data_IF_378115090769
#
_entry.id   IF_378115090769
#
_cell.length_a   1.000
_cell.length_b   1.000
_cell.length_c   1.000
_cell.angle_alpha   90.00
_cell.angle_beta   90.00
_cell.angle_gamma   90.00
#
_symmetry.space_group_name_H-M   'P 1'
#
loop_
_entity.id
_entity.type
_entity.pdbx_description
1 polymer ?
#
# COMPACT_ATOMS: atom_id res chain seq x y z
N UNK A 1 6.86 -10.80 -17.39
CA UNK A 1 6.47 -10.04 -16.32
C UNK A 1 6.09 -10.91 -14.98
N UNK A 2 6.42 -10.69 -13.80
CA UNK A 2 6.21 -11.93 -12.60
C UNK A 2 4.55 -11.56 -12.87
N UNK A 3 3.70 -12.44 -12.09
CA UNK A 3 2.21 -12.10 -11.62
C UNK A 3 2.05 -11.14 -11.04
N UNK A 4 2.94 -11.17 -9.59
CA UNK A 4 2.68 -10.30 -8.50
C UNK A 4 4.08 -9.87 -8.52
N UNK A 5 4.23 -8.89 -7.42
CA UNK A 5 5.79 -8.05 -6.57
C UNK A 5 5.15 -7.99 -5.20
N UNK A 6 5.94 -8.51 -4.54
CA UNK A 6 6.15 -8.05 -3.18
C UNK A 6 6.44 -6.76 -2.76
N UNK A 7 5.39 -6.25 -1.76
CA UNK A 7 5.42 -4.80 -1.64
C UNK A 7 5.53 -4.82 0.59
N UNK A 8 6.12 -3.84 0.13
CA UNK A 8 6.30 -3.10 1.74
C UNK A 8 5.50 -2.27 2.45
N UNK A 9 5.13 -2.52 3.33
CA UNK A 9 3.61 -1.35 3.96
C UNK A 9 4.33 -1.78 6.01
N UNK A 10 4.57 -0.03 6.20
CA UNK A 10 4.31 -0.08 7.88
C UNK A 10 2.62 0.86 7.97
N UNK A 11 2.03 -0.37 8.87
CA UNK A 11 0.05 -0.10 8.94
C UNK A 11 -0.08 -0.20 10.21
N UNK A 12 -1.30 0.66 11.16
CA UNK A 12 -1.28 -0.06 12.05
C UNK A 12 -2.14 -1.76 12.26
N UNK A 13 -2.47 -1.80 13.40
CA UNK A 13 -2.84 -3.36 13.27
C UNK A 13 -4.76 -3.23 12.94
N UNK A 14 -5.17 -3.08 13.24
CA UNK A 14 -6.50 -2.16 12.46
C UNK A 14 -6.58 -2.20 10.79
N UNK A 15 -5.27 -1.72 10.46
CA UNK A 15 -5.45 -1.97 8.93
C UNK A 15 -4.92 -3.56 8.10
N UNK A 16 -4.03 -3.77 9.10
CA UNK A 16 -3.78 -5.04 8.94
C UNK A 16 -4.60 -6.55 9.09
N UNK A 17 -5.66 -5.90 10.21
CA UNK A 17 -6.63 -7.05 10.58
C UNK A 17 -7.57 -7.15 9.44
N UNK A 18 -8.00 -5.69 8.76
CA UNK A 18 -8.71 -5.36 7.91
C UNK A 18 -8.30 -5.71 6.57
N UNK A 19 -6.97 -5.72 6.43
CA UNK A 19 -6.38 -5.96 5.01
C UNK A 19 -6.55 -7.72 4.66
N UNK A 20 -6.33 -8.50 6.00
CA UNK A 20 -6.65 -10.17 5.84
C UNK A 20 -7.74 -10.39 5.78
N UNK A 21 -9.02 -9.60 6.28
CA UNK A 21 -10.25 -9.73 6.63
C UNK A 21 -11.01 -9.57 4.86
N UNK A 22 -10.40 -8.36 4.74
CA UNK A 22 -11.04 -7.83 3.09
C UNK A 22 -10.18 -8.88 1.44
N UNK A 23 -8.96 -9.06 1.80
CA UNK A 23 -7.59 -9.37 0.74
C UNK A 23 -7.83 -8.44 0.07
N UNK A 24 -7.97 -7.35 0.08
CA UNK A 24 -7.69 -5.66 -0.52
C UNK A 24 -6.71 -4.84 0.13
N UNK A 25 -5.35 -4.37 -0.62
CA UNK A 25 -4.37 -3.45 0.07
C UNK A 25 -5.42 -2.10 0.51
N UNK A 26 -5.27 -1.94 2.01
CA UNK A 26 -5.92 -0.59 3.07
C UNK A 26 -5.56 0.83 2.23
N UNK A 27 -6.19 1.33 1.83
CA UNK A 27 -6.47 3.05 1.17
C UNK A 27 -6.20 3.88 2.64
N UNK A 28 -4.80 4.52 2.82
CA UNK A 28 -4.20 5.78 3.45
C UNK A 28 -5.67 6.63 3.33
N UNK A 29 -5.59 7.51 3.82
CA UNK A 29 -6.42 8.86 4.38
C UNK A 29 -6.47 9.64 3.16
N UNK A 30 -4.90 10.09 2.46
CA UNK A 30 -5.40 10.92 1.56
C UNK A 30 -5.79 10.00 -0.06
N UNK A 31 -6.02 8.76 0.23
CA UNK A 31 -6.54 8.32 -0.79
C UNK A 31 -5.27 7.50 -1.74
N UNK A 32 -4.09 7.59 -1.53
CA UNK A 32 -2.65 7.41 -1.93
C UNK A 32 -2.01 6.39 -0.98
N UNK A 33 -2.01 5.23 -1.56
CA UNK A 33 -1.16 4.30 -0.40
C UNK A 33 0.23 4.18 -0.63
N UNK A 34 1.09 4.52 -0.05
CA UNK A 34 2.60 4.57 -0.13
C UNK A 34 2.92 3.29 0.24
N UNK A 35 3.78 2.85 -0.48
CA UNK A 35 4.74 1.38 0.07
C UNK A 35 5.91 1.53 -0.65
N UNK A 36 6.93 0.58 0.44
CA UNK A 36 8.21 -0.02 0.10
C UNK A 36 8.17 -0.80 -1.61
N UNK A 37 8.81 -0.53 -2.38
CA UNK A 37 9.77 -1.47 -3.80
C UNK A 37 11.31 -1.15 -4.03
N UNK A 38 11.64 -2.19 -3.62
CA UNK A 38 11.47 -3.12 -2.97
C UNK A 38 11.10 -3.33 -1.88
N UNK A 39 10.19 -4.46 -0.99
CA UNK A 39 10.11 -4.57 0.21
C UNK A 39 11.37 -4.62 1.46
N UNK A 40 10.97 -3.12 1.78
CA UNK A 40 12.39 -3.31 3.14
C UNK A 40 11.63 -2.81 3.97
N UNK A 41 11.90 -2.82 5.00
CA UNK A 41 11.47 -2.61 6.42
C UNK A 41 11.56 -1.28 6.70
N UNK A 42 13.32 -1.17 6.53
CA UNK A 42 13.68 0.36 7.04
C UNK A 42 12.79 1.17 6.24
N UNK A 43 12.34 0.98 5.01
CA UNK A 43 11.88 2.07 3.76
C UNK A 43 10.15 2.49 4.79
N UNK A 44 10.12 3.76 4.91
CA UNK A 44 8.93 4.61 6.04
C UNK A 44 9.14 4.57 7.58
N UNK A 45 9.95 3.58 7.97
CA UNK A 45 10.04 3.17 9.83
C UNK A 45 10.27 4.70 10.13
N UNK A 46 10.69 5.69 10.11
CA UNK A 46 10.85 6.99 10.58
C UNK A 46 9.52 7.59 10.75
N UNK A 47 8.76 7.69 9.49
CA UNK A 47 7.56 7.91 9.56
C UNK A 47 6.06 7.03 10.65
N UNK A 48 6.41 5.87 10.51
CA UNK A 48 5.53 4.94 11.35
C UNK A 48 5.18 5.55 12.69
N UNK A 49 4.16 4.88 12.89
CA UNK A 49 3.94 5.42 14.56
C UNK A 49 4.40 3.90 15.73
N UNK A 50 4.93 4.61 16.43
CA UNK A 50 4.73 3.40 17.35
C UNK A 50 4.28 2.50 17.30
N UNK A 51 4.50 1.11 17.34
CA UNK A 51 3.79 -0.22 17.55
C UNK A 51 3.15 -0.59 15.82
N UNK A 52 3.20 0.31 15.05
CA UNK A 52 2.80 0.13 13.49
C UNK A 52 3.38 -1.36 13.06
N UNK A 53 3.11 -2.13 12.30
CA UNK A 53 3.23 -3.31 11.84
C UNK A 53 3.84 -2.98 10.59
N UNK A 54 5.01 -3.78 10.49
CA UNK A 54 5.46 -3.61 8.57
C UNK A 54 5.04 -4.74 8.04
N UNK A 55 3.95 -4.89 7.30
CA UNK A 55 3.50 -5.74 6.60
C UNK A 55 3.93 -6.17 5.62
N UNK A 56 4.32 -7.33 4.26
CA UNK A 56 4.80 -7.51 3.29
C UNK A 56 3.46 -8.10 2.69
N UNK A 57 3.24 -7.82 1.56
CA UNK A 57 2.30 -8.73 0.23
C UNK A 57 2.47 -8.43 -1.15
N UNK A 58 1.84 -9.45 -1.50
CA UNK A 58 1.82 -9.43 -2.88
C UNK A 58 0.45 -8.62 -3.79
N UNK A 59 0.59 -7.83 -4.64
CA UNK A 59 -0.18 -7.76 -5.80
C UNK A 59 0.12 -7.51 -7.27
N UNK A 60 -0.67 -7.37 -8.08
CA UNK A 60 -0.30 -7.15 -9.29
C UNK A 60 0.51 -6.13 -10.24
N UNK A 61 1.93 -5.95 -10.33
CA UNK A 61 2.65 -4.84 -10.66
C UNK A 61 2.26 -3.69 -11.51
N UNK A 62 1.28 -3.94 -12.27
CA UNK A 62 0.48 -2.95 -13.17
C UNK A 62 0.19 -1.70 -12.33
N UNK A 63 -0.36 -1.77 -11.31
CA UNK A 63 -1.22 -1.25 -10.39
C UNK A 63 -0.09 0.22 -9.40
N UNK A 64 1.01 -0.81 -9.27
CA UNK A 64 2.22 0.17 -8.61
C UNK A 64 2.63 1.37 -8.94
N UNK A 65 2.96 2.30 -8.87
CA UNK A 65 3.34 3.13 -9.59
C UNK A 65 5.29 3.92 -9.02
N UNK A 66 5.93 4.25 -9.60
CA UNK A 66 7.13 4.02 -8.84
C UNK A 66 6.64 5.80 -8.44
N UNK A 67 7.81 6.01 -7.22
CA UNK A 67 7.88 7.77 -7.06
C UNK A 67 9.07 8.46 -7.07
N UNK A 68 9.46 9.69 -6.99
CA UNK A 68 10.58 10.32 -7.29
C UNK A 68 11.99 9.85 -6.24
N UNK A 69 11.42 8.88 -4.86
CA UNK A 69 12.14 8.81 -3.95
C UNK A 69 12.59 7.24 -4.81
N UNK A 70 13.47 6.62 -4.20
CA UNK A 70 14.49 5.58 -4.99
C UNK A 70 13.70 4.24 -3.89
N UNK A 71 13.35 3.36 -3.86
CA UNK A 71 12.46 2.23 -2.85
C UNK A 71 11.08 2.53 -2.82
N UNK A 72 10.56 3.46 -3.22
CA UNK A 72 8.99 4.22 -2.46
C UNK A 72 8.19 3.84 -4.04
N UNK A 73 7.08 3.51 -3.82
CA UNK A 73 6.02 3.18 -4.61
C UNK A 73 4.91 3.66 -4.10
N UNK A 74 3.74 3.73 -4.78
CA UNK A 74 2.22 4.16 -4.56
C UNK A 74 1.36 3.36 -5.03
N UNK A 75 0.13 3.40 -4.48
CA UNK A 75 -0.81 2.79 -5.08
C UNK A 75 -1.66 3.74 -5.31
N UNK A 76 -2.35 4.37 -6.49
CA UNK A 76 -3.64 5.19 -6.72
C UNK A 76 -5.00 4.53 -5.88
N UNK A 77 -5.85 5.26 -5.21
CA UNK A 77 -6.98 4.35 -4.59
C UNK A 77 -8.04 5.37 -4.90
N UNK A 78 -8.95 4.79 -5.09
CA UNK A 78 -10.49 5.74 -5.49
C UNK A 78 -10.33 7.10 -5.10
N UNK A 79 -10.38 7.42 -3.23
CA UNK A 79 -10.44 8.55 -2.65
C UNK A 79 -9.40 9.36 -2.99
N UNK A 80 -8.52 8.91 -3.96
CA UNK A 80 -7.16 9.91 -4.32
C UNK A 80 -7.22 11.21 -5.25
N UNK A 81 -6.67 12.24 -5.33
CA UNK A 81 -6.87 13.31 -6.40
C UNK A 81 -7.13 13.16 -7.60
N UNK A 82 -6.32 12.37 -7.89
CA UNK A 82 -6.73 11.42 -9.45
C UNK A 82 -8.02 10.43 -9.41
N UNK A 83 -8.13 9.61 -8.11
CA UNK A 83 -9.35 8.87 -8.29
C UNK A 83 -10.79 9.88 -8.25
N UNK A 84 -10.88 11.06 -7.58
CA UNK A 84 -11.70 12.05 -7.23
C UNK A 84 -11.81 13.07 -8.69
N UNK A 85 -10.71 13.23 -9.46
CA UNK A 85 -10.61 13.93 -10.73
C UNK A 85 -11.41 12.58 -11.88
N UNK A 86 -11.23 11.86 -11.67
CA UNK A 86 -10.89 10.68 -12.75
C UNK A 86 -13.14 10.21 -12.87
N UNK A 87 -13.17 10.26 -11.89
CA UNK A 87 -14.98 10.14 -10.76
C UNK A 87 -15.54 11.12 -11.90
N UNK A 88 -15.22 12.65 -11.44
CA UNK A 88 -15.83 13.80 -11.87
C UNK A 88 -15.36 13.84 -13.49
N UNK A 89 -14.68 13.61 -13.96
CA UNK A 89 -14.21 12.97 -15.64
C UNK A 89 -14.92 12.01 -16.30
N UNK A 90 -16.05 11.34 -15.34
CA UNK A 90 -16.87 9.96 -15.90
C UNK A 90 -15.80 8.98 -16.50
N UNK A 91 -14.49 9.29 -16.45
CA UNK A 91 -13.09 8.33 -16.52
C UNK A 91 -13.43 7.44 -14.95
N UNK A 92 -12.64 5.30 -15.74
CA UNK A 92 -12.65 4.61 -14.78
C UNK A 92 -11.83 5.47 -13.32
N UNK A 93 -12.38 4.83 -12.29
CA UNK A 93 -11.81 5.42 -10.77
C UNK A 93 -10.69 4.16 -10.56
N UNK A 94 -9.67 4.57 -9.96
CA UNK A 94 -8.73 3.67 -9.24
C UNK A 94 -9.20 2.67 -8.48
N UNK A 95 -9.10 1.33 -8.32
CA UNK A 95 -9.63 0.53 -7.19
C UNK A 95 -8.41 0.24 -6.52
N UNK A 96 -8.47 -0.44 -5.08
CA UNK A 96 -7.41 -0.83 -4.01
C UNK A 96 -7.69 -2.15 -4.82
N UNK A 97 -5.91 -2.89 -5.07
CA UNK A 97 -5.74 -3.91 -5.88
C UNK A 97 -6.15 -5.08 -4.57
N UNK A 98 -6.22 -6.35 -5.12
CA UNK A 98 -6.50 -7.58 -4.33
C UNK A 98 -4.64 -7.42 -3.84
N UNK A 99 -4.78 -8.02 -2.69
CA UNK A 99 -3.43 -8.43 -1.67
C UNK A 99 -3.42 -9.92 -1.03
N UNK A 100 -2.43 -10.16 -2.05
CA UNK A 100 -2.36 -12.24 -1.11
C UNK A 100 -1.09 -12.35 -0.50
N UNK A 101 -0.47 -13.76 -0.02
CA UNK A 101 0.52 -13.99 0.52
C UNK A 101 0.76 -12.51 1.67
N UNK A 102 0.17 -11.96 2.73
CA UNK A 102 -0.29 -11.24 3.62
C UNK A 102 0.39 -11.52 4.80
N UNK A 103 1.67 -10.43 5.50
CA UNK A 103 2.60 -11.66 6.37
C UNK A 103 3.16 -10.15 7.17
N UNK A 104 2.63 -10.06 8.30
CA UNK A 104 3.50 -9.30 9.49
C UNK A 104 4.91 -10.06 9.55
N UNK A 105 6.20 -9.11 9.05
CA UNK A 105 6.97 -9.11 9.46
C UNK A 105 7.95 -8.42 10.58
N UNK A 106 7.48 -7.23 10.60
CA UNK A 106 8.38 -6.83 12.15
C UNK A 106 7.28 -5.73 12.65
N UNK A 107 7.57 -5.46 14.21
CA UNK A 107 6.34 -4.35 14.57
C UNK A 107 7.17 -3.04 14.87
N UNK A 108 7.41 -1.93 14.90
CA UNK A 108 8.31 -0.92 15.00
C UNK A 108 7.88 -1.01 16.71
N UNK A 109 9.13 -0.73 17.58
CA UNK A 109 9.38 -0.53 19.07
C UNK A 109 9.23 0.95 18.59
N UNK A 110 8.39 1.46 20.71
CA UNK A 110 9.17 2.96 21.04
C UNK A 110 10.19 3.26 21.16
#
# INVERSE_FOLDING_TARGET
MPKYITLGRWMSKQEYDKMLETGKVQESFCGTTYVAYPAKAEAFIKQAPSYSYYVEFDVPPLIVKPTSDEGWAKIIGPNSVQGRLAKRKGLPIPEMPTAINIYHKATKQG
#
